data_IF_051805795424
#
_entry.id   IF_051805795424
#
_cell.length_a   1.000
_cell.length_b   1.000
_cell.length_c   1.000
_cell.angle_alpha   90.00
_cell.angle_beta   90.00
_cell.angle_gamma   90.00
#
_symmetry.space_group_name_H-M   'P 1'
#
loop_
_entity.id
_entity.type
_entity.pdbx_description
1 polymer ?
#
# COMPACT_ATOMS: atom_id res chain seq x y z
N UNK A 1 24.17 -1.77 -22.03
CA UNK A 1 24.14 -0.26 -21.85
C UNK A 1 22.44 0.14 -21.61
N UNK A 2 21.67 -0.09 -22.60
CA UNK A 2 20.14 0.39 -23.06
C UNK A 2 19.19 0.27 -21.28
N UNK A 3 19.46 -0.89 -20.78
CA UNK A 3 19.01 -0.95 -19.61
C UNK A 3 19.14 0.60 -17.87
N UNK A 4 20.47 0.92 -18.34
CA UNK A 4 20.97 2.04 -17.20
C UNK A 4 20.34 3.49 -17.74
N UNK A 5 19.81 3.18 -19.37
CA UNK A 5 19.59 4.19 -19.86
C UNK A 5 18.41 4.45 -19.62
N UNK A 6 17.30 3.45 -19.40
CA UNK A 6 15.95 3.84 -19.35
C UNK A 6 15.88 4.07 -17.50
N UNK A 7 16.96 3.41 -16.88
CA UNK A 7 16.34 3.51 -15.23
C UNK A 7 17.05 4.95 -15.03
N UNK A 8 17.82 5.60 -15.68
CA UNK A 8 18.78 6.59 -15.51
C UNK A 8 16.86 7.76 -15.89
N UNK A 9 16.42 7.72 -17.15
CA UNK A 9 15.16 8.19 -17.51
C UNK A 9 14.10 8.42 -16.26
N UNK A 10 13.61 6.69 -15.80
CA UNK A 10 12.65 6.85 -14.63
C UNK A 10 13.29 7.53 -13.55
N UNK A 11 14.86 7.39 -13.11
CA UNK A 11 15.03 8.40 -11.67
C UNK A 11 14.82 9.83 -12.38
N UNK A 12 15.16 9.77 -13.27
CA UNK A 12 14.79 11.67 -13.56
C UNK A 12 13.11 11.93 -13.30
N UNK A 13 12.42 10.97 -14.25
CA UNK A 13 11.29 11.94 -14.29
C UNK A 13 10.58 11.07 -12.55
N UNK A 14 10.88 10.14 -11.89
CA UNK A 14 10.38 10.21 -10.39
C UNK A 14 10.84 10.89 -9.82
N UNK A 15 12.13 11.48 -9.88
CA UNK A 15 12.58 12.81 -8.92
C UNK A 15 12.06 13.97 -9.58
N UNK A 16 11.56 14.83 -10.92
CA UNK A 16 11.14 15.50 -10.85
C UNK A 16 9.25 15.94 -10.54
N UNK A 17 8.76 14.49 -10.58
CA UNK A 17 7.36 14.38 -10.04
C UNK A 17 7.20 14.53 -8.52
N UNK A 18 8.70 14.00 -8.02
CA UNK A 18 8.18 14.39 -6.30
C UNK A 18 8.47 15.37 -6.24
N UNK A 19 9.98 16.69 -7.47
CA UNK A 19 9.68 17.96 -6.58
C UNK A 19 8.58 18.15 -6.98
N UNK A 20 7.59 18.29 -7.84
CA UNK A 20 6.25 19.13 -8.16
C UNK A 20 5.42 18.83 -7.53
N UNK A 21 5.17 17.59 -7.24
CA UNK A 21 4.72 17.21 -5.53
C UNK A 21 4.62 17.81 -4.14
N UNK A 22 5.96 17.89 -3.76
CA UNK A 22 6.18 18.28 -2.73
C UNK A 22 6.14 19.77 -3.00
N UNK A 23 6.52 20.44 -3.64
CA UNK A 23 6.32 22.59 -4.01
C UNK A 23 5.10 22.45 -4.33
N UNK A 24 4.27 21.28 -4.62
CA UNK A 24 2.62 21.33 -4.40
C UNK A 24 1.89 21.82 -3.44
N UNK A 25 2.64 20.73 -2.28
CA UNK A 25 1.51 20.51 -1.33
C UNK A 25 2.16 21.28 0.16
N UNK A 26 3.31 21.92 -0.31
CA UNK A 26 4.36 23.10 0.35
C UNK A 26 3.74 24.13 0.15
N UNK A 27 3.29 24.80 -0.75
CA UNK A 27 2.91 25.76 -1.64
C UNK A 27 1.56 26.07 -1.21
N UNK A 28 0.66 25.22 -1.49
CA UNK A 28 -0.87 25.04 -1.14
C UNK A 28 -1.00 25.83 0.00
N UNK A 29 -0.74 25.59 0.97
CA UNK A 29 -1.36 25.72 2.19
C UNK A 29 -1.07 27.67 2.16
N UNK A 30 0.12 28.27 1.66
CA UNK A 30 0.48 29.68 1.80
C UNK A 30 0.03 30.34 1.19
N UNK A 31 -1.00 29.72 -0.46
CA UNK A 31 -1.35 30.78 -1.33
C UNK A 31 -3.16 30.79 -0.80
N UNK A 32 -3.46 32.28 -1.38
CA UNK A 32 -5.04 32.29 -1.11
C UNK A 32 -5.92 31.62 -2.58
N UNK A 33 -7.28 31.75 -1.96
CA UNK A 33 -8.05 31.21 -3.44
C UNK A 33 -7.73 31.90 -4.61
N UNK A 34 -7.94 32.99 -4.55
CA UNK A 34 -8.14 33.45 -5.63
C UNK A 34 -6.66 34.33 -6.51
N UNK A 35 -5.58 33.64 -6.48
CA UNK A 35 -4.11 33.92 -7.20
C UNK A 35 -4.77 32.91 -8.65
N UNK A 36 -4.72 33.40 -9.50
CA UNK A 36 -4.22 32.73 -10.66
C UNK A 36 -3.08 31.53 -10.99
N UNK A 37 -2.15 31.45 -9.98
CA UNK A 37 -0.83 30.52 -9.95
C UNK A 37 -1.73 29.39 -9.55
N UNK A 38 -2.76 29.12 -8.95
CA UNK A 38 -3.14 27.92 -8.69
C UNK A 38 -3.95 27.15 -9.83
N UNK A 39 -3.86 27.78 -10.74
CA UNK A 39 -4.43 26.85 -12.18
C UNK A 39 -3.11 25.74 -12.92
N UNK A 40 -2.15 25.85 -12.01
CA UNK A 40 -1.15 25.69 -12.42
C UNK A 40 -0.84 24.35 -11.67
N UNK A 41 -1.50 24.33 -10.50
CA UNK A 41 -1.45 23.28 -9.35
C UNK A 41 -3.26 22.31 -9.29
N UNK A 42 -3.08 21.28 -9.31
CA UNK A 42 -4.42 20.21 -9.16
C UNK A 42 -5.35 20.89 -7.57
N UNK A 43 -6.40 20.66 -8.15
CA UNK A 43 -7.51 21.38 -6.61
C UNK A 43 -6.82 20.67 -5.17
N UNK A 44 -6.59 21.49 -4.10
CA UNK A 44 -6.48 21.22 -2.87
C UNK A 44 -6.73 20.16 -2.24
N UNK A 45 -7.96 19.66 -2.26
CA UNK A 45 -8.52 18.32 -1.73
C UNK A 45 -7.63 17.80 -2.07
N UNK A 46 -6.95 17.14 -3.19
CA UNK A 46 -5.83 16.10 -3.73
C UNK A 46 -4.72 16.17 -2.93
N UNK A 47 -4.07 17.47 -2.17
CA UNK A 47 -3.23 17.50 -1.44
C UNK A 47 -2.82 16.79 -0.46
N UNK A 48 -4.58 16.72 -0.15
CA UNK A 48 -4.56 16.10 1.29
C UNK A 48 -5.08 14.44 1.01
N UNK A 49 -5.94 14.30 -0.10
CA UNK A 49 -6.37 12.98 -0.32
C UNK A 49 -4.57 11.96 -0.38
N UNK A 50 -3.75 12.77 -1.37
CA UNK A 50 -2.71 11.49 -1.59
C UNK A 50 -2.36 11.00 -0.62
N UNK A 51 -1.68 11.29 0.74
CA UNK A 51 -1.15 10.95 1.60
C UNK A 51 -2.06 9.98 2.54
N UNK A 52 -3.30 10.16 2.42
CA UNK A 52 -4.24 10.23 3.64
C UNK A 52 -4.51 8.43 2.07
N UNK A 53 -4.92 8.38 1.12
CA UNK A 53 -5.05 7.43 0.22
C UNK A 53 -3.92 6.27 0.12
N UNK A 54 -2.50 7.20 0.57
CA UNK A 54 -1.19 5.74 0.26
C UNK A 54 -1.31 5.13 1.73
N UNK A 55 -1.44 6.18 3.00
CA UNK A 55 -1.55 5.59 4.21
C UNK A 55 -2.85 4.13 4.46
N UNK A 56 -4.04 4.43 4.02
CA UNK A 56 -5.17 3.29 4.08
C UNK A 56 -4.61 2.30 3.08
N UNK A 57 -4.55 2.43 1.78
CA UNK A 57 -3.96 1.40 1.16
C UNK A 57 -2.45 0.55 1.83
N UNK A 58 -1.65 1.01 1.97
CA UNK A 58 -0.95 0.48 3.08
C UNK A 58 -0.63 0.17 4.19
N UNK A 59 -1.53 0.48 5.50
CA UNK A 59 -2.54 0.30 6.50
C UNK A 59 -3.25 -1.08 6.27
N UNK A 60 -3.88 -1.05 5.15
CA UNK A 60 -5.22 -1.59 4.84
C UNK A 60 -4.66 -3.01 4.33
N UNK A 61 -4.00 -3.15 3.31
CA UNK A 61 -2.97 -4.31 3.00
C UNK A 61 -1.87 -4.74 3.66
N UNK A 62 -1.61 -4.68 4.53
CA UNK A 62 -0.28 -4.52 5.73
C UNK A 62 -1.87 -5.49 6.70
N UNK A 63 -2.44 -4.74 7.43
CA UNK A 63 -3.91 -5.49 8.16
C UNK A 63 -4.15 -6.78 7.25
N UNK A 64 -4.71 -6.64 6.44
CA UNK A 64 -5.31 -7.57 5.29
C UNK A 64 -4.11 -9.23 5.19
N UNK A 65 -3.01 -8.94 5.24
CA UNK A 65 -2.12 -9.66 4.56
C UNK A 65 -2.10 -10.54 6.05
N UNK A 66 -1.71 -10.08 7.08
CA UNK A 66 -1.31 -10.12 8.57
C UNK A 66 -3.05 -10.90 9.17
N UNK A 67 -3.58 -10.88 8.71
CA UNK A 67 -5.26 -10.71 9.09
C UNK A 67 -5.25 -12.15 8.60
N UNK A 68 -5.01 -12.56 7.35
CA UNK A 68 -4.95 -14.09 6.28
C UNK A 68 -4.02 -14.74 7.03
N UNK A 69 -3.00 -14.39 7.04
CA UNK A 69 -1.86 -14.99 7.71
C UNK A 69 -2.27 -15.68 8.98
N UNK A 70 -2.79 -15.23 9.83
CA UNK A 70 -3.73 -15.33 10.73
C UNK A 70 -4.45 -16.87 10.98
N UNK A 71 -5.25 -16.20 10.01
CA UNK A 71 -6.43 -17.24 9.84
C UNK A 71 -6.10 -18.70 9.50
N UNK A 72 -5.00 -18.48 8.61
CA UNK A 72 -4.75 -19.33 7.78
C UNK A 72 -3.62 -20.01 8.40
N UNK A 73 -3.10 -19.75 9.32
CA UNK A 73 -2.11 -20.55 11.03
C UNK A 73 -2.99 -21.43 11.74
N UNK A 74 -4.18 -20.96 11.73
CA UNK A 74 -5.29 -21.45 12.84
C UNK A 74 -5.94 -22.34 12.15
N UNK A 75 -6.15 -22.32 10.92
CA UNK A 75 -6.77 -23.60 10.28
C UNK A 75 -6.01 -24.37 9.58
N UNK A 76 -4.64 -24.00 9.50
CA UNK A 76 -3.69 -25.68 9.25
C UNK A 76 -3.58 -26.50 11.30
N UNK A 77 -3.45 -25.50 12.01
CA UNK A 77 -3.41 -26.08 13.17
C UNK A 77 -4.75 -27.54 13.56
N UNK A 78 -6.06 -26.66 12.90
CA UNK A 78 -7.21 -27.48 13.23
C UNK A 78 -7.03 -28.49 12.33
N UNK A 79 -7.00 -28.44 11.22
CA UNK A 79 -6.96 -29.42 10.14
C UNK A 79 -5.87 -30.27 10.72
N UNK A 80 -4.54 -30.24 11.01
CA UNK A 80 -3.62 -31.16 11.90
C UNK A 80 -4.37 -32.00 12.73
N UNK A 81 -4.84 -31.16 13.71
CA UNK A 81 -5.82 -32.12 15.08
C UNK A 81 -6.21 -33.17 14.37
N UNK A 82 -7.68 -32.67 13.85
CA UNK A 82 -8.57 -33.19 12.93
C UNK A 82 -8.16 -34.83 12.35
N UNK A 83 -6.43 -34.78 11.21
CA UNK A 83 -6.08 -35.55 10.92
C UNK A 83 -5.78 -36.54 11.87
N UNK A 84 -5.05 -36.10 12.76
CA UNK A 84 -4.66 -37.01 13.98
C UNK A 84 -5.77 -37.69 14.89
N UNK A 85 -6.91 -36.69 15.21
CA UNK A 85 -8.01 -37.39 15.39
C UNK A 85 -8.71 -38.16 15.00
N UNK A 86 -8.59 -38.36 14.15
CA UNK A 86 -9.71 -38.92 12.94
C UNK A 86 -8.64 -40.79 12.58
N UNK A 87 -7.65 -40.49 12.44
CA UNK A 87 -6.17 -41.67 12.46
C UNK A 87 -6.29 -42.47 13.72
N UNK A 88 -6.68 -41.51 15.00
CA UNK A 88 -6.88 -42.37 16.33
C UNK A 88 -7.99 -43.52 16.52
N UNK A 89 -9.15 -42.68 16.05
CA UNK A 89 -10.75 -43.55 16.20
C UNK A 89 -10.01 -44.52 15.27
N UNK A 90 -9.63 -44.66 14.09
CA UNK A 90 -9.86 -45.10 13.11
C UNK A 90 -8.72 -46.83 13.89
N UNK A 91 -7.37 -46.54 14.23
CA UNK A 91 -6.77 -47.58 15.03
C UNK A 91 -7.34 -48.08 15.92
N UNK A 92 -8.34 -47.82 16.97
CA UNK A 92 -9.35 -48.00 17.75
C UNK A 92 -10.67 -48.81 17.32
N UNK A 93 -10.63 -48.59 16.25
CA UNK A 93 -11.48 -49.45 15.42
C UNK A 93 -11.27 -51.07 15.57
N UNK A 94 -10.50 -51.63 14.83
CA UNK A 94 -9.63 -52.82 14.44
C UNK A 94 -9.28 -53.17 15.93
#
# INVERSE_FOLDING_TARGET
>A
MEQRRKGGLVLLLTAAAWLYYTAWTLITPFIESDQPVLRIFPPREWALAAPVLAGVGLFGTTLLTLGCFLVSSELRKLRAQRTEAKAHKEIRRV
#
